data_IF_748943986509
#
_entry.id   IF_748943986509
#
_cell.length_a   1.000
_cell.length_b   1.000
_cell.length_c   1.000
_cell.angle_alpha   90.00
_cell.angle_beta   90.00
_cell.angle_gamma   90.00
#
_symmetry.space_group_name_H-M   'P 1'
#
loop_
_entity.id
_entity.type
_entity.pdbx_description
1 polymer ?
#
# COMPACT_ATOMS: atom_id res chain seq x y z
N UNK A 1 22.40 -19.05 -25.75
CA UNK A 1 21.00 -19.63 -24.75
C UNK A 1 19.75 -18.87 -25.73
N UNK A 2 18.97 -19.80 -25.50
CA UNK A 2 17.67 -19.06 -25.97
C UNK A 2 16.87 -17.86 -25.28
N UNK A 3 16.96 -16.74 -25.59
CA UNK A 3 16.38 -15.15 -24.57
C UNK A 3 15.27 -15.80 -24.15
N UNK A 4 15.02 -15.28 -22.55
CA UNK A 4 13.60 -15.51 -22.29
C UNK A 4 12.73 -14.18 -22.00
N UNK A 5 11.64 -14.17 -22.87
CA UNK A 5 10.72 -12.90 -22.55
C UNK A 5 9.65 -12.75 -21.87
N UNK A 6 9.87 -11.95 -21.02
CA UNK A 6 8.99 -11.67 -19.83
C UNK A 6 7.88 -11.01 -19.93
N UNK A 7 6.79 -10.04 -19.53
CA UNK A 7 5.79 -9.18 -20.01
C UNK A 7 5.89 -8.47 -18.07
N UNK A 8 5.86 -7.27 -17.36
CA UNK A 8 5.43 -7.12 -16.35
C UNK A 8 4.50 -5.73 -17.03
N UNK A 9 3.51 -5.98 -15.84
CA UNK A 9 1.98 -5.56 -15.76
C UNK A 9 2.20 -4.39 -14.79
N UNK A 10 1.87 -3.26 -14.54
CA UNK A 10 2.04 -2.13 -13.79
C UNK A 10 0.78 -0.88 -13.91
N UNK A 11 -0.14 -0.77 -12.86
CA UNK A 11 -1.40 0.25 -13.12
C UNK A 11 -0.94 1.46 -12.66
N UNK A 12 0.62 1.69 -12.01
CA UNK A 12 0.74 3.04 -11.93
C UNK A 12 1.00 3.67 -13.00
N UNK A 13 1.43 5.03 -12.87
CA UNK A 13 1.47 5.73 -14.08
C UNK A 13 3.08 5.83 -14.42
N UNK A 14 3.52 6.46 -15.47
CA UNK A 14 5.06 5.81 -16.11
C UNK A 14 5.88 6.76 -15.19
N UNK A 15 5.22 8.26 -14.28
CA UNK A 15 6.16 9.17 -14.18
C UNK A 15 6.56 9.06 -12.58
N UNK A 16 5.65 7.79 -11.95
CA UNK A 16 5.57 7.46 -10.30
C UNK A 16 6.92 6.81 -10.10
N UNK A 17 7.35 6.92 -8.84
CA UNK A 17 8.76 5.54 -8.07
C UNK A 17 8.40 4.77 -8.51
N UNK A 18 6.99 4.39 -7.97
CA UNK A 18 6.47 2.82 -7.97
C UNK A 18 6.57 2.74 -9.86
N UNK A 19 6.44 3.02 -10.84
CA UNK A 19 7.27 2.70 -12.17
C UNK A 19 8.47 2.66 -12.40
N UNK A 20 9.14 3.41 -11.45
CA UNK A 20 10.59 3.63 -11.84
C UNK A 20 11.55 2.29 -10.71
N UNK A 21 10.83 2.07 -10.02
CA UNK A 21 11.30 0.92 -9.22
C UNK A 21 11.10 -0.50 -10.36
N UNK A 22 9.72 -0.53 -10.74
CA UNK A 22 9.45 -1.23 -11.65
C UNK A 22 10.61 -1.52 -12.97
N UNK A 23 10.95 -0.28 -13.48
CA UNK A 23 11.97 -0.14 -14.40
C UNK A 23 13.64 -0.85 -13.79
N UNK A 24 13.96 -0.02 -12.27
CA UNK A 24 14.76 -0.41 -12.11
C UNK A 24 14.98 -2.20 -11.80
N UNK A 25 14.10 -2.63 -11.44
CA UNK A 25 13.71 -4.34 -11.09
C UNK A 25 14.48 -4.97 -12.75
N UNK A 26 13.68 -4.48 -13.75
CA UNK A 26 13.71 -4.79 -15.21
C UNK A 26 15.06 -4.48 -15.55
N UNK A 27 16.01 -3.57 -15.70
CA UNK A 27 17.68 -3.07 -15.89
C UNK A 27 18.28 -3.76 -15.10
N UNK A 28 18.40 -4.19 -13.84
CA UNK A 28 18.83 -4.68 -12.69
C UNK A 28 19.10 -6.55 -13.43
N UNK A 29 17.67 -7.11 -14.07
CA UNK A 29 17.72 -8.15 -14.24
C UNK A 29 18.43 -8.97 -15.54
N UNK A 30 18.41 -7.39 -16.71
CA UNK A 30 19.06 -7.80 -17.35
C UNK A 30 20.34 -7.26 -17.76
N UNK A 31 20.63 -6.54 -17.09
CA UNK A 31 22.62 -6.39 -16.44
C UNK A 31 22.99 -7.87 -16.25
N UNK A 32 22.42 -8.37 -14.93
CA UNK A 32 22.82 -9.30 -14.18
C UNK A 32 22.68 -10.52 -14.93
N UNK A 33 21.58 -11.05 -16.45
CA UNK A 33 21.68 -11.78 -17.02
C UNK A 33 22.28 -11.58 -17.99
N UNK A 34 23.36 -10.43 -18.47
CA UNK A 34 23.82 -10.30 -19.46
C UNK A 34 23.08 -10.18 -21.01
N UNK A 35 21.42 -9.77 -20.60
CA UNK A 35 20.81 -9.87 -21.64
C UNK A 35 19.94 -11.58 -21.73
N UNK A 36 20.17 -12.14 -21.14
CA UNK A 36 19.36 -13.37 -21.58
C UNK A 36 18.19 -13.50 -20.79
N UNK A 37 17.60 -12.47 -20.17
CA UNK A 37 16.13 -12.34 -19.97
C UNK A 37 15.45 -10.97 -20.53
N UNK A 38 14.71 -10.66 -21.15
CA UNK A 38 14.40 -9.44 -21.36
C UNK A 38 12.36 -9.23 -20.87
N UNK A 39 12.41 -8.13 -19.98
CA UNK A 39 11.13 -7.44 -19.57
C UNK A 39 10.37 -6.94 -20.53
N UNK A 40 9.56 -6.81 -21.00
CA UNK A 40 8.76 -6.10 -21.75
C UNK A 40 7.13 -5.52 -20.58
N UNK A 41 7.96 -3.98 -20.43
CA UNK A 41 7.60 -2.85 -19.56
C UNK A 41 6.01 -2.71 -19.82
N UNK A 42 4.75 -2.88 -19.30
CA UNK A 42 3.73 -2.20 -19.45
C UNK A 42 3.17 -1.49 -18.43
N UNK A 43 3.18 0.27 -18.40
CA UNK A 43 2.79 0.95 -17.11
C UNK A 43 1.18 1.55 -17.61
N UNK A 44 0.98 2.19 -16.38
CA UNK A 44 -0.35 3.11 -16.47
C UNK A 44 -2.03 2.14 -16.81
N UNK A 45 -2.08 0.65 -16.48
CA UNK A 45 -2.75 -0.25 -16.58
C UNK A 45 -2.92 -0.57 -18.09
N UNK A 46 -1.69 -0.06 -19.24
CA UNK A 46 -1.88 -0.52 -20.33
C UNK A 46 -1.92 -2.14 -21.01
N UNK A 47 -1.89 -3.26 -19.80
CA UNK A 47 -2.12 -4.32 -20.44
C UNK A 47 -3.17 -5.03 -19.34
N UNK A 48 -2.94 -4.42 -18.16
CA UNK A 48 -4.17 -5.29 -17.23
C UNK A 48 -4.17 -3.85 -16.07
N UNK A 49 -5.82 -4.04 -15.50
CA UNK A 49 -6.01 -2.74 -14.94
C UNK A 49 -5.67 -3.20 -13.19
N UNK A 50 -5.48 -2.29 -12.26
CA UNK A 50 -5.71 -2.48 -11.08
C UNK A 50 -6.12 -3.72 -10.70
N UNK A 51 -8.27 -3.60 -10.47
CA UNK A 51 -8.46 -5.13 -9.99
C UNK A 51 -8.25 -6.49 -10.45
N UNK A 52 -7.51 -6.50 -12.11
CA UNK A 52 -7.25 -7.62 -13.05
C UNK A 52 -6.13 -7.73 -12.86
N UNK A 53 -5.36 -7.11 -11.81
CA UNK A 53 -3.65 -7.63 -12.02
C UNK A 53 -3.37 -9.18 -11.51
N UNK A 54 -3.63 -9.37 -10.13
CA UNK A 54 -3.85 -10.51 -9.48
C UNK A 54 -3.84 -11.32 -10.25
N UNK A 55 -5.00 -11.59 -11.22
CA UNK A 55 -5.78 -13.14 -11.43
C UNK A 55 -5.29 -12.98 -12.94
N UNK A 56 -4.64 -11.87 -13.88
CA UNK A 56 -3.85 -11.39 -15.07
C UNK A 56 -2.81 -12.16 -15.00
N UNK A 57 -1.79 -11.87 -14.01
CA UNK A 57 -0.58 -12.88 -13.49
C UNK A 57 -0.38 -14.10 -13.78
N UNK A 58 -1.63 -14.76 -12.26
CA UNK A 58 -1.86 -15.83 -11.82
C UNK A 58 -2.37 -16.95 -13.62
N UNK A 59 -3.47 -16.21 -14.33
CA UNK A 59 -3.68 -16.69 -15.80
C UNK A 59 -2.42 -16.95 -16.63
N UNK A 60 -0.98 -16.18 -16.22
CA UNK A 60 -0.27 -15.91 -17.82
C UNK A 60 -0.71 -15.04 -18.72
N UNK A 61 -1.66 -13.85 -18.00
CA UNK A 61 -1.70 -12.82 -19.38
C UNK A 61 -0.40 -11.96 -19.39
N UNK A 62 -0.01 -11.52 -17.98
CA UNK A 62 1.40 -10.95 -18.12
C UNK A 62 1.96 -12.15 -16.65
N UNK A 63 3.57 -11.98 -17.32
CA UNK A 63 4.31 -12.49 -16.32
C UNK A 63 4.62 -12.00 -14.65
N UNK A 64 4.90 -10.71 -14.95
CA UNK A 64 4.86 -10.24 -13.20
C UNK A 64 3.99 -9.29 -13.64
N UNK A 65 3.47 -8.78 -12.42
CA UNK A 65 2.43 -7.97 -12.27
C UNK A 65 2.43 -7.10 -10.49
N UNK A 66 2.49 -5.93 -10.67
CA UNK A 66 1.96 -4.81 -9.63
C UNK A 66 0.80 -4.83 -9.30
N UNK A 67 0.40 -4.84 -7.95
CA UNK A 67 -1.29 -4.81 -7.74
C UNK A 67 -0.89 -4.18 -6.07
N UNK A 68 -2.13 -3.81 -5.83
CA UNK A 68 -2.63 -3.79 -4.27
C UNK A 68 -3.51 -4.33 -3.81
N UNK A 69 -3.41 -4.95 -2.76
CA UNK A 69 -4.37 -5.79 -1.95
C UNK A 69 -5.76 -5.19 -1.97
N UNK A 70 -6.07 -4.06 -1.44
CA UNK A 70 -7.55 -3.04 -1.32
C UNK A 70 -8.04 -3.52 -2.68
N UNK A 71 -7.44 -3.74 -4.25
CA UNK A 71 -8.09 -4.35 -5.35
C UNK A 71 -8.40 -5.55 -5.16
N UNK A 72 -8.30 -6.12 -4.49
CA UNK A 72 -8.61 -7.92 -4.55
C UNK A 72 -9.27 -8.04 -3.05
N UNK A 73 -10.53 -7.59 -2.99
CA UNK A 73 -11.06 -7.94 -1.52
C UNK A 73 -11.46 -8.78 -1.47
N UNK A 74 -10.44 -9.98 0.10
CA UNK A 74 -10.89 -10.92 0.63
C UNK A 74 -10.06 -12.19 -0.31
N UNK A 75 -8.99 -11.55 -1.08
CA UNK A 75 -8.00 -13.06 -1.65
C UNK A 75 -6.96 -12.96 -1.05
N UNK A 76 -6.61 -11.77 -0.15
CA UNK A 76 -5.20 -11.87 0.78
C UNK A 76 -5.68 -11.99 2.35
N UNK A 77 -6.39 -12.41 3.04
CA UNK A 77 -6.75 -12.48 4.27
C UNK A 77 -5.74 -12.47 5.08
N UNK A 78 -4.66 -12.72 5.28
CA UNK A 78 -3.47 -12.68 6.07
C UNK A 78 -3.03 -11.48 5.97
N UNK A 79 -2.16 -11.00 4.59
CA UNK A 79 -1.80 -10.08 4.45
C UNK A 79 -2.18 -8.92 4.41
N UNK A 80 -3.97 -8.73 4.26
CA UNK A 80 -4.24 -7.90 4.62
C UNK A 80 -4.90 -7.19 5.90
N UNK A 81 -4.08 -7.69 6.66
CA UNK A 81 -3.93 -7.32 8.47
C UNK A 81 -3.07 -6.28 8.39
N UNK A 82 -2.33 -6.31 7.66
CA UNK A 82 -0.94 -5.21 7.23
C UNK A 82 -1.96 -3.76 6.98
N UNK A 83 -3.51 -3.63 6.55
CA UNK A 83 -4.31 -2.17 6.19
C UNK A 83 -4.75 -2.25 7.38
N UNK A 84 -4.98 -2.79 8.83
CA UNK A 84 -5.99 -2.58 9.84
C UNK A 84 -5.24 -1.21 10.39
N UNK A 85 -6.08 -0.75 11.33
CA UNK A 85 -5.37 0.47 12.33
C UNK A 85 -4.14 -0.23 13.18
N UNK A 86 -3.07 -0.38 12.18
CA UNK A 86 -1.81 -0.95 12.88
C UNK A 86 -0.85 -0.07 13.52
N UNK A 87 -1.00 1.66 13.64
CA UNK A 87 0.04 1.92 14.47
C UNK A 87 1.35 2.33 13.31
N UNK A 88 1.20 1.81 12.08
CA UNK A 88 2.20 1.99 11.32
C UNK A 88 2.99 3.62 11.26
N UNK A 89 3.87 4.55 11.08
CA UNK A 89 4.91 5.57 11.40
C UNK A 89 5.04 5.66 10.05
N UNK A 90 5.29 4.64 9.27
CA UNK A 90 6.06 5.39 7.63
C UNK A 90 6.07 3.98 6.99
N UNK A 91 6.39 4.46 5.20
CA UNK A 91 6.34 3.45 4.44
C UNK A 91 7.32 2.48 4.74
N UNK A 92 8.59 3.27 5.44
CA UNK A 92 9.78 2.41 5.91
C UNK A 92 9.35 1.52 6.28
N UNK A 93 8.82 1.89 7.03
CA UNK A 93 8.78 0.41 8.43
C UNK A 93 7.90 -0.38 8.42
N UNK A 94 6.82 0.15 7.53
CA UNK A 94 6.16 -1.50 6.89
C UNK A 94 6.17 -2.17 5.43
N UNK A 95 6.83 -1.46 4.76
CA UNK A 95 7.58 -1.88 3.84
C UNK A 95 8.66 -3.54 4.18
N UNK A 96 9.47 -2.81 5.34
CA UNK A 96 10.28 -3.78 5.64
C UNK A 96 8.72 -5.07 7.23
N UNK A 97 8.03 -4.39 7.12
CA UNK A 97 7.24 -5.15 8.28
C UNK A 97 6.26 -6.48 7.31
N UNK A 98 5.72 -5.98 5.97
CA UNK A 98 5.28 -6.92 5.57
C UNK A 98 6.16 -8.31 4.58
N UNK A 99 7.16 -7.48 4.19
CA UNK A 99 8.20 -8.49 3.52
C UNK A 99 8.40 -9.94 5.09
N UNK A 100 8.70 -9.05 5.66
CA UNK A 100 9.04 -10.15 7.08
C UNK A 100 7.80 -11.59 7.47
N UNK A 101 7.07 -10.34 7.38
CA UNK A 101 5.34 -11.38 7.43
C UNK A 101 5.17 -12.21 6.63
N UNK A 102 5.75 -12.02 5.42
CA UNK A 102 5.24 -12.77 3.96
C UNK A 102 6.51 -14.22 3.79
N UNK A 103 7.90 -13.64 4.47
CA UNK A 103 8.76 -14.78 4.46
C UNK A 103 8.54 -15.49 5.79
N UNK A 104 8.15 -15.22 6.86
CA UNK A 104 8.40 -15.88 8.09
C UNK A 104 7.01 -16.77 7.93
N UNK A 105 5.18 -16.52 7.38
CA UNK A 105 4.55 -17.03 7.22
C UNK A 105 4.37 -17.77 6.18
N UNK A 106 4.54 -17.20 4.97
CA UNK A 106 4.10 -17.73 3.61
C UNK A 106 2.52 -18.02 3.29
N UNK A 107 2.10 -17.03 3.63
CA UNK A 107 0.62 -17.56 3.85
C UNK A 107 -0.05 -18.07 2.59
N UNK A 108 -1.06 -18.92 2.73
CA UNK A 108 -1.23 -19.75 1.63
C UNK A 108 -2.10 -19.29 0.33
N UNK A 109 -2.75 -17.86 0.90
CA UNK A 109 -3.34 -17.11 -0.33
C UNK A 109 -2.37 -16.51 -1.68
N UNK A 110 -0.89 -16.92 -1.51
CA UNK A 110 -0.01 -16.47 -2.37
C UNK A 110 0.39 -17.62 -3.29
N UNK A 111 -0.40 -18.81 -2.82
CA UNK A 111 0.24 -20.53 -3.41
C UNK A 111 0.44 -20.12 -5.39
N UNK A 112 -0.66 -19.54 -5.74
CA UNK A 112 -0.87 -19.33 -7.09
C UNK A 112 -0.41 -18.36 -7.51
N UNK A 113 0.82 -17.91 -7.25
CA UNK A 113 1.46 -16.58 -7.75
C UNK A 113 2.91 -17.17 -6.91
N UNK A 114 4.49 -16.16 -7.41
CA UNK A 114 5.44 -16.29 -6.48
C UNK A 114 5.44 -14.90 -6.50
N UNK A 115 5.46 -14.70 -5.42
CA UNK A 115 5.49 -13.47 -4.31
C UNK A 115 7.31 -12.90 -4.45
N UNK A 116 8.04 -11.70 -5.69
CA UNK A 116 9.16 -11.45 -5.84
C UNK A 116 9.65 -10.49 -4.36
N UNK A 117 8.81 -9.34 -4.26
CA UNK A 117 8.76 -8.18 -2.67
C UNK A 117 7.19 -7.62 -2.60
N UNK A 118 7.06 -7.29 -1.77
CA UNK A 118 6.18 -6.56 -1.45
C UNK A 118 6.08 -5.06 -0.84
N UNK A 119 5.74 -3.90 -0.61
CA UNK A 119 6.06 -2.63 -0.35
C UNK A 119 4.11 -1.77 0.13
N UNK A 120 4.69 -0.96 1.62
CA UNK A 120 3.17 -1.01 1.96
C UNK A 120 3.61 1.52 1.84
N UNK A 121 2.44 1.72 1.64
CA UNK A 121 2.08 3.20 2.13
C UNK A 121 1.58 3.77 3.05
N UNK A 122 1.50 5.20 3.35
CA UNK A 122 1.16 5.51 4.54
C UNK A 122 2.42 6.25 5.58
N UNK A 123 1.95 6.58 6.74
CA UNK A 123 0.57 6.04 7.56
C UNK A 123 -0.70 7.40 6.20
N UNK A 124 -1.87 6.24 6.71
CA UNK A 124 -2.47 7.35 5.54
C UNK A 124 -3.30 8.50 6.33
N UNK A 125 -3.33 9.84 5.75
CA UNK A 125 -4.12 11.11 6.21
C UNK A 125 -5.42 11.49 5.91
N UNK A 126 -6.10 11.93 6.02
CA UNK A 126 -7.60 12.49 5.70
C UNK A 126 -7.23 13.88 5.23
N UNK A 127 -7.61 13.71 4.00
CA UNK A 127 -7.65 15.07 3.02
C UNK A 127 -9.03 15.24 2.64
N UNK A 128 -9.26 16.21 2.56
CA UNK A 128 -11.03 16.89 2.87
C UNK A 128 -10.47 18.45 1.45
N UNK A 129 -11.63 18.30 0.90
CA UNK A 129 -11.66 19.90 -0.53
C UNK A 129 -12.31 21.02 0.08
N UNK A 130 -12.81 20.88 1.35
CA UNK A 130 -14.08 21.78 1.53
C UNK A 130 -13.65 22.06 3.45
N UNK A 131 -14.01 21.15 3.99
CA UNK A 131 -14.03 21.03 5.61
C UNK A 131 -13.38 20.62 6.04
N UNK A 132 -13.04 21.71 6.93
CA UNK A 132 -11.56 21.32 8.01
C UNK A 132 -12.32 20.19 9.45
N UNK A 133 -11.57 19.53 9.17
CA UNK A 133 -11.69 17.80 10.30
C UNK A 133 -10.86 18.38 11.76
N UNK A 134 -11.33 18.53 12.70
CA UNK A 134 -10.38 18.64 13.90
C UNK A 134 -10.97 18.00 14.90
N UNK A 135 -11.91 17.08 14.77
CA UNK A 135 -12.78 16.46 15.62
C UNK A 135 -13.28 15.12 14.85
N UNK A 136 -14.04 14.07 15.67
CA UNK A 136 -14.41 13.43 15.23
C UNK A 136 -16.07 12.95 14.56
N UNK A 137 -16.62 14.41 15.53
CA UNK A 137 -18.02 14.45 15.06
C UNK A 137 -18.22 15.44 13.88
N UNK A 138 -17.25 15.92 13.23
CA UNK A 138 -17.05 16.65 11.81
C UNK A 138 -17.17 15.56 10.65
N UNK A 139 -16.66 13.89 10.94
CA UNK A 139 -17.05 13.27 9.83
C UNK A 139 -18.36 12.63 9.77
N UNK A 140 -18.96 12.81 10.58
CA UNK A 140 -20.29 11.94 10.35
C UNK A 140 -20.98 12.42 9.36
N UNK A 141 -20.79 13.24 8.50
CA UNK A 141 -21.27 14.34 7.57
C UNK A 141 -20.72 13.49 6.12
N UNK A 142 -19.48 13.53 6.37
CA UNK A 142 -18.64 13.37 5.03
C UNK A 142 -19.07 11.98 4.03
N UNK A 143 -18.49 12.23 2.84
CA UNK A 143 -18.83 11.02 2.13
C UNK A 143 -17.17 10.82 2.14
N UNK A 144 -16.54 9.85 2.26
CA UNK A 144 -15.08 9.90 2.44
C UNK A 144 -14.41 8.39 1.49
N UNK A 145 -13.53 8.95 0.13
CA UNK A 145 -13.33 7.45 -0.21
C UNK A 145 -12.31 6.87 0.32
N UNK A 146 -12.20 5.52 0.26
CA UNK A 146 -11.61 4.66 1.24
C UNK A 146 -12.07 3.35 0.44
N UNK A 147 -10.72 2.65 0.48
CA UNK A 147 -11.21 1.01 -0.61
C UNK A 147 -11.02 -0.10 1.05
N UNK A 148 -11.89 -0.96 0.79
CA UNK A 148 -11.43 -2.68 1.60
C UNK A 148 -11.44 -2.12 2.73
N UNK A 149 -10.48 -2.35 3.69
CA UNK A 149 -10.50 -2.27 5.20
C UNK A 149 -10.68 -1.13 5.50
N UNK A 150 -9.98 -0.11 5.05
CA UNK A 150 -9.75 1.55 4.64
C UNK A 150 -11.32 1.97 5.16
N UNK A 151 -11.98 1.41 4.08
CA UNK A 151 -13.57 1.35 4.00
C UNK A 151 -14.16 1.24 5.66
N UNK A 152 -14.00 0.27 5.89
CA UNK A 152 -14.54 -0.25 7.37
C UNK A 152 -14.26 0.80 8.50
N UNK A 153 -12.89 1.30 8.65
CA UNK A 153 -12.37 2.43 9.33
C UNK A 153 -13.29 3.39 9.07
N UNK A 154 -13.29 4.43 7.74
CA UNK A 154 -14.06 5.32 8.01
C UNK A 154 -15.61 4.96 8.25
N UNK A 155 -16.10 3.97 7.63
CA UNK A 155 -17.57 3.67 8.58
C UNK A 155 -17.41 3.65 10.23
N UNK A 156 -16.71 3.26 10.73
CA UNK A 156 -16.44 2.84 12.08
C UNK A 156 -15.90 4.45 12.13
N UNK A 157 -15.30 5.30 12.00
CA UNK A 157 -15.28 6.77 12.43
C UNK A 157 -16.47 7.07 12.22
N UNK A 158 -17.52 6.75 11.60
CA UNK A 158 -18.99 7.56 11.65
C UNK A 158 -19.10 8.25 9.97
N UNK A 159 -18.04 8.18 9.29
CA UNK A 159 -18.55 9.06 8.06
C UNK A 159 -19.00 8.17 7.04
N UNK A 160 -19.50 8.48 6.28
CA UNK A 160 -19.95 7.12 4.99
C UNK A 160 -18.64 6.66 3.91
N UNK A 161 -18.41 6.09 3.92
CA UNK A 161 -17.05 5.16 2.72
C UNK A 161 -17.66 5.41 1.32
N UNK A 162 -17.29 5.66 0.53
CA UNK A 162 -17.33 5.18 -0.91
C UNK A 162 -16.02 5.07 -1.83
N UNK A 163 -15.84 3.81 -2.89
CA UNK A 163 -14.70 2.97 -3.70
C UNK A 163 -15.01 3.54 -4.98
N UNK A 164 -13.63 4.59 -4.79
CA UNK A 164 -13.75 4.41 -6.65
C UNK A 164 -12.09 4.51 -6.65
N UNK A 165 -11.19 3.76 -7.88
CA UNK A 165 -10.42 4.08 -8.56
C UNK A 165 -9.30 5.22 -7.87
N UNK A 166 -8.23 5.15 -7.78
CA UNK A 166 -7.25 5.88 -7.31
C UNK A 166 -7.20 7.57 -8.50
N UNK A 167 -6.80 6.95 -9.90
CA UNK A 167 -7.61 7.53 -11.29
C UNK A 167 -8.33 8.78 -11.13
N UNK A 168 -9.72 8.02 -10.54
CA UNK A 168 -11.14 9.11 -10.28
C UNK A 168 -11.07 9.84 -9.52
N UNK A 169 -9.87 10.09 -8.52
CA UNK A 169 -10.23 10.97 -7.30
C UNK A 169 -9.73 12.61 -7.29
N UNK A 170 -9.38 13.06 -8.48
CA UNK A 170 -9.25 13.95 -8.68
C UNK A 170 -10.62 14.47 -8.85
N UNK A 171 -11.21 14.27 -9.96
CA UNK A 171 -12.04 14.89 -10.31
C UNK A 171 -13.68 14.37 -9.59
N UNK A 172 -13.68 12.99 -8.86
CA UNK A 172 -14.81 13.01 -7.59
C UNK A 172 -14.46 14.38 -6.70
N UNK A 173 -13.17 14.25 -6.18
CA UNK A 173 -13.08 15.77 -5.25
C UNK A 173 -13.25 17.51 -5.77
N UNK A 174 -12.48 16.96 -7.08
CA UNK A 174 -13.07 18.67 -7.73
C UNK A 174 -14.24 18.91 -7.94
N UNK A 175 -15.45 17.59 -8.32
CA UNK A 175 -17.11 17.66 -8.70
C UNK A 175 -17.98 17.83 -7.08
N UNK A 176 -17.62 17.65 -6.26
CA UNK A 176 -17.98 17.29 -4.73
C UNK A 176 -18.41 15.72 -4.55
N UNK A 177 -18.53 14.86 -5.28
CA UNK A 177 -19.26 13.38 -5.41
C UNK A 177 -18.52 12.85 -4.07
N UNK A 178 -17.10 13.26 -3.52
CA UNK A 178 -16.50 13.05 -2.52
C UNK A 178 -16.24 14.45 -1.72
N UNK A 179 -16.52 13.97 -0.54
CA UNK A 179 -16.16 15.30 0.67
C UNK A 179 -14.51 15.11 1.20
N UNK A 180 -14.30 13.93 0.76
CA UNK A 180 -12.21 13.64 1.33
C UNK A 180 -12.26 12.26 0.65
N UNK A 181 -10.18 11.76 0.94
CA UNK A 181 -9.96 10.96 0.86
C UNK A 181 -9.11 10.05 2.24
N UNK A 182 -9.32 9.16 2.70
CA UNK A 182 -8.64 8.57 3.33
C UNK A 182 -7.48 7.60 2.94
N UNK A 183 -6.18 8.07 2.22
CA UNK A 183 -4.95 7.62 1.94
C UNK A 183 -3.13 8.16 2.27
N UNK A 184 -2.49 7.91 2.01
CA UNK A 184 -1.14 8.37 2.15
C UNK A 184 -0.52 9.55 1.35
N UNK A 185 0.12 10.45 1.86
CA UNK A 185 0.08 11.89 1.35
C UNK A 185 1.19 11.82 -0.07
N UNK A 186 1.54 10.31 -0.68
CA UNK A 186 1.82 10.52 -1.68
C UNK A 186 1.09 11.21 -3.47
N UNK A 187 -0.65 11.11 -2.91
CA UNK A 187 -0.90 11.09 -3.35
C UNK A 187 -1.51 12.56 -4.26
N UNK A 188 -0.85 13.58 -3.19
CA UNK A 188 -0.78 15.14 -3.72
C UNK A 188 -0.34 15.69 -5.16
N UNK A 189 0.43 14.96 -5.30
CA UNK A 189 1.82 14.74 -6.27
C UNK A 189 1.16 14.14 -6.93
N UNK A 190 1.01 12.68 -7.16
CA UNK A 190 0.85 12.14 -8.05
C UNK A 190 -0.37 11.62 -8.94
N UNK A 191 -1.03 12.12 -8.12
CA UNK A 191 -2.85 12.35 -8.47
C UNK A 191 -3.24 13.50 -8.60
N UNK A 192 -2.22 14.80 -8.20
CA UNK A 192 -2.34 16.13 -8.43
C UNK A 192 -3.84 16.60 -7.38
N UNK A 193 -3.71 15.75 -6.29
CA UNK A 193 -4.89 16.06 -5.26
C UNK A 193 -4.70 17.22 -4.19
N UNK A 194 -3.00 17.07 -4.33
CA UNK A 194 -3.47 18.72 -3.86
C UNK A 194 -4.06 20.28 -4.30
N UNK A 195 -3.79 20.18 -5.89
CA UNK A 195 -4.32 21.40 -6.45
C UNK A 195 -6.28 21.01 -5.95
N UNK A 196 -6.63 19.72 -5.33
CA UNK A 196 -8.15 20.28 -5.08
C UNK A 196 -8.54 20.12 -3.49
N UNK A 197 -7.66 19.53 -2.71
CA UNK A 197 -8.22 19.04 -1.35
C UNK A 197 -7.30 20.80 -0.69
N UNK A 198 -8.09 20.95 0.34
CA UNK A 198 -7.82 22.03 1.02
C UNK A 198 -7.09 21.82 2.97
N UNK A 199 -7.42 20.45 3.09
CA UNK A 199 -7.21 20.16 4.63
C UNK A 199 -6.75 19.31 4.48
N UNK A 200 -5.44 18.66 5.50
CA UNK A 200 -5.08 17.49 5.36
C UNK A 200 -5.01 17.18 6.75
N UNK A 201 -5.89 16.19 7.65
CA UNK A 201 -6.06 16.23 9.26
C UNK A 201 -4.95 15.10 8.99
N UNK A 202 -4.10 15.49 9.77
CA UNK A 202 -3.17 14.07 10.60
C UNK A 202 -3.42 13.19 11.48
N UNK A 203 -3.95 11.98 11.23
CA UNK A 203 -4.81 10.53 11.79
C UNK A 203 -3.61 9.39 11.73
N UNK A 204 -2.38 10.11 11.58
CA UNK A 204 -1.35 8.70 11.61
C UNK A 204 -1.44 8.60 13.11
N UNK A 205 -0.72 9.01 14.42
CA UNK A 205 -1.28 8.29 15.46
C UNK A 205 -2.54 7.82 15.89
N UNK A 206 -3.41 8.23 15.87
CA UNK A 206 -4.83 7.71 15.70
C UNK A 206 -5.39 6.56 14.95
N UNK A 207 -4.76 6.29 13.75
CA UNK A 207 -4.95 5.29 13.01
C UNK A 207 -4.23 4.63 12.31
N UNK A 208 -2.72 4.82 12.05
CA UNK A 208 -1.94 4.50 11.86
C UNK A 208 -1.91 3.23 10.74
N UNK A 209 -3.18 3.31 9.58
CA UNK A 209 -3.08 1.93 8.99
C UNK A 209 -2.27 2.81 7.56
N UNK A 210 -2.41 1.46 6.44
CA UNK A 210 -1.73 1.55 5.41
C UNK A 210 -2.44 0.49 3.90
N UNK A 211 -1.90 0.98 2.76
CA UNK A 211 -2.11 -0.09 2.10
C UNK A 211 -0.92 -0.96 1.44
N UNK A 212 -0.90 -1.83 1.43
CA UNK A 212 0.22 -2.81 1.01
C UNK A 212 -0.05 -3.13 -0.87
N UNK A 213 1.12 -3.74 -1.11
CA UNK A 213 1.10 -3.94 -2.37
C UNK A 213 1.75 -4.60 -2.95
N UNK A 214 2.25 -5.25 -3.88
CA UNK A 214 2.64 -6.74 -4.25
C UNK A 214 3.59 -6.72 -5.72
N UNK A 215 4.44 -7.04 -5.96
CA UNK A 215 5.21 -7.44 -6.80
C UNK A 215 5.49 -9.20 -7.47
N UNK A 216 4.42 -9.90 -7.91
CA UNK A 216 3.91 -10.83 -7.66
C UNK A 216 4.61 -11.63 -9.63
N UNK A 217 4.93 -12.83 -9.81
CA UNK A 217 5.18 -13.51 -10.78
C UNK A 217 4.61 -14.91 -11.10
N UNK A 218 3.69 -14.96 -12.20
CA UNK A 218 3.46 -16.25 -12.63
C UNK A 218 3.90 -17.83 -11.91
N UNK A 219 3.21 -18.30 -11.65
CA UNK A 219 3.89 -19.74 -11.21
C UNK A 219 4.67 -20.30 -12.32
N UNK A 220 4.14 -20.58 -13.84
CA UNK A 220 4.43 -21.59 -14.81
C UNK A 220 5.75 -20.71 -14.84
N UNK A 221 5.86 -18.95 -14.93
CA UNK A 221 7.00 -18.39 -15.28
C UNK A 221 8.45 -18.71 -14.81
N UNK A 222 7.75 -18.58 -13.25
CA UNK A 222 9.00 -18.71 -12.34
C UNK A 222 9.44 -20.10 -12.67
N UNK A 223 8.68 -20.92 -12.66
CA UNK A 223 8.95 -22.58 -13.03
C UNK A 223 10.07 -22.68 -14.06
N UNK A 224 10.11 -22.19 -15.02
CA UNK A 224 10.63 -22.14 -16.61
C UNK A 224 11.98 -21.85 -16.26
N UNK A 225 12.53 -20.58 -15.43
CA UNK A 225 13.65 -20.16 -15.24
C UNK A 225 14.72 -21.04 -14.62
N UNK A 226 15.52 -21.39 -15.15
CA UNK A 226 16.99 -21.84 -14.66
C UNK A 226 17.29 -21.31 -12.98
N UNK A 227 17.88 -22.23 -12.72
CA UNK A 227 18.12 -21.94 -11.12
C UNK A 227 18.71 -20.19 -10.79
N UNK A 228 19.74 -20.20 -11.72
CA UNK A 228 20.74 -19.29 -11.70
C UNK A 228 20.31 -17.78 -12.24
N UNK A 229 19.22 -17.94 -12.76
CA UNK A 229 18.27 -17.18 -13.06
C UNK A 229 17.22 -16.79 -11.88
N UNK A 230 16.60 -17.64 -11.32
CA UNK A 230 15.73 -17.06 -10.12
C UNK A 230 16.52 -16.98 -9.13
N UNK A 231 18.00 -17.43 -9.14
CA UNK A 231 18.36 -16.60 -8.07
C UNK A 231 18.98 -14.93 -8.46
N UNK A 232 19.05 -14.84 -9.42
CA UNK A 232 18.87 -13.19 -9.71
C UNK A 232 17.76 -12.18 -9.40
N UNK A 233 16.75 -13.10 -9.75
CA UNK A 233 15.21 -12.30 -9.29
C UNK A 233 15.06 -12.17 -7.91
N UNK A 234 15.45 -13.18 -7.14
CA UNK A 234 15.41 -13.29 -5.77
C UNK A 234 16.11 -12.08 -5.00
N UNK A 235 17.41 -12.48 -5.67
CA UNK A 235 18.19 -11.08 -4.98
C UNK A 235 17.87 -9.80 -5.38
N UNK A 236 17.57 -9.75 -6.30
CA UNK A 236 17.29 -8.23 -7.20
C UNK A 236 16.09 -7.77 -6.44
N UNK A 237 15.07 -8.68 -6.42
CA UNK A 237 13.53 -8.78 -5.41
C UNK A 237 14.05 -8.18 -3.79
N UNK A 238 15.14 -8.51 -3.23
CA UNK A 238 15.40 -8.70 -1.96
C UNK A 238 16.11 -6.99 -1.82
N UNK A 239 17.23 -6.55 -2.93
CA UNK A 239 16.95 -5.24 -2.68
C UNK A 239 16.62 -4.31 -3.50
N UNK A 240 15.08 -4.56 -4.14
CA UNK A 240 14.04 -3.68 -4.57
C UNK A 240 13.32 -3.32 -2.91
N UNK A 241 13.05 -4.19 -1.94
CA UNK A 241 12.26 -3.97 -0.75
C UNK A 241 12.94 -2.71 0.19
N UNK A 242 14.27 -2.67 0.34
CA UNK A 242 15.11 -1.30 0.71
C UNK A 242 15.11 0.19 -0.25
N UNK A 243 14.91 -0.12 -1.53
CA UNK A 243 14.88 0.75 -2.35
C UNK A 243 13.29 0.62 -2.47
N UNK A 244 12.29 0.32 -2.32
CA UNK A 244 10.91 0.69 -2.73
C UNK A 244 10.47 1.47 -1.13
N UNK A 245 11.09 0.06 0.48
CA UNK A 245 10.48 1.24 1.32
C UNK A 245 11.38 3.13 1.45
N UNK A 246 12.52 3.09 0.88
CA UNK A 246 12.90 4.71 1.16
C UNK A 246 12.70 5.44 0.02
N UNK A 247 12.05 4.73 -1.20
CA UNK A 247 11.21 5.75 -2.61
C UNK A 247 10.26 5.98 -1.91
N UNK A 248 8.89 5.18 -1.50
CA UNK A 248 7.91 5.53 -0.75
C UNK A 248 7.91 6.59 0.33
N UNK A 249 8.84 6.23 1.06
CA UNK A 249 8.61 7.17 2.36
C UNK A 249 9.28 8.53 2.10
N UNK A 250 10.04 8.45 1.22
CA UNK A 250 10.52 10.08 0.54
C UNK A 250 8.99 10.92 -0.50
N UNK A 251 8.30 9.85 -0.94
CA UNK A 251 7.00 10.21 -1.63
C UNK A 251 6.24 11.03 -0.92
N UNK A 252 6.17 10.11 0.48
CA UNK A 252 4.82 10.76 1.09
C UNK A 252 5.74 12.14 2.33
N UNK A 253 6.50 12.33 2.10
CA UNK A 253 7.62 13.23 2.76
C UNK A 253 7.41 14.23 1.64
N UNK A 254 7.01 14.54 0.57
CA UNK A 254 7.30 15.23 -0.53
C UNK A 254 6.15 15.55 -0.52
N UNK A 255 4.86 15.02 -0.69
CA UNK A 255 3.29 14.92 -0.48
C UNK A 255 3.27 16.23 0.26
N UNK A 256 3.59 16.01 1.91
CA UNK A 256 3.05 16.75 2.82
C UNK A 256 3.92 17.92 2.45
N UNK A 257 5.20 17.96 2.15
CA UNK A 257 5.71 19.53 2.01
C UNK A 257 5.29 20.31 1.02
N UNK A 258 4.97 19.30 0.01
CA UNK A 258 4.36 20.15 -1.59
C UNK A 258 3.18 20.05 -1.22
N UNK A 259 2.37 19.94 -0.69
CA UNK A 259 1.26 20.67 -0.01
C UNK A 259 1.26 21.88 0.78
N UNK A 260 2.17 21.81 2.15
CA UNK A 260 2.15 23.15 3.23
C UNK A 260 2.91 24.22 1.80
N UNK A 261 3.58 23.95 0.53
CA UNK A 261 4.14 25.20 0.34
C UNK A 261 3.43 25.33 -0.68
N UNK A 262 1.79 24.86 -1.08
CA UNK A 262 1.24 25.10 -2.14
C UNK A 262 0.07 26.07 -1.19
N UNK A 263 0.25 26.26 0.19
CA UNK A 263 -0.41 26.97 1.20
C UNK A 263 -1.98 26.19 1.53
N UNK A 264 -1.45 24.62 1.63
CA UNK A 264 -2.23 23.82 2.10
C UNK A 264 -2.34 23.54 3.71
N UNK A 265 -3.19 23.24 4.79
CA UNK A 265 -3.64 23.29 5.93
C UNK A 265 -3.29 22.00 6.09
N UNK A 266 -2.14 21.81 7.42
CA UNK A 266 -1.99 20.78 7.94
C UNK A 266 -2.98 20.45 9.30
N UNK A 267 -3.64 19.96 9.84
CA UNK A 267 -4.41 19.81 11.09
C UNK A 267 -4.50 18.54 12.08
N UNK A 268 -3.35 18.77 12.81
CA UNK A 268 -2.72 18.15 13.95
C UNK A 268 -4.39 18.05 14.50
N UNK A 269 -4.42 16.34 15.39
CA UNK A 269 -5.78 16.01 16.40
C UNK A 269 -5.02 16.18 17.90
N UNK A 270 -6.00 16.92 18.22
CA UNK A 270 -5.34 17.03 19.98
C UNK A 270 -5.36 15.55 20.48
N UNK A 271 -4.42 15.17 21.67
CA UNK A 271 -4.52 14.05 22.25
C UNK A 271 -5.82 13.60 22.61
N UNK A 272 -6.61 14.16 22.79
CA UNK A 272 -7.81 13.65 23.52
C UNK A 272 -8.90 13.04 21.98
N UNK A 273 -8.35 13.59 21.08
CA UNK A 273 -9.03 13.50 19.41
C UNK A 273 -8.43 12.06 19.46
N UNK A 274 -7.16 12.23 19.17
CA UNK A 274 -6.80 10.47 19.15
C UNK A 274 -7.08 9.72 19.83
N UNK A 275 -6.78 9.70 21.32
CA UNK A 275 -7.91 8.98 21.98
C UNK A 275 -9.45 8.53 21.81
N UNK A 276 -9.89 9.51 21.16
CA UNK A 276 -11.68 9.14 20.74
C UNK A 276 -11.73 8.36 19.39
N UNK A 277 -10.76 8.64 18.44
CA UNK A 277 -10.42 7.85 17.10
C UNK A 277 -9.85 6.86 17.20
N UNK A 278 -8.87 6.31 18.05
CA UNK A 278 -8.79 5.46 18.41
C UNK A 278 -9.34 4.16 19.09
N UNK A 279 -10.29 4.85 19.93
CA UNK A 279 -11.16 4.14 20.39
C UNK A 279 -12.53 3.58 19.70
N UNK A 280 -13.07 4.57 18.72
CA UNK A 280 -13.58 4.63 17.27
C UNK A 280 -13.27 3.55 16.55
N UNK A 281 -11.77 3.10 16.32
CA UNK A 281 -11.53 1.88 15.49
C UNK A 281 -10.82 0.87 15.92
N UNK A 282 -11.04 0.55 17.17
CA UNK A 282 -10.44 -0.21 17.89
C UNK A 282 -11.08 -1.60 17.87
N UNK A 283 -12.26 -1.89 17.59
CA UNK A 283 -13.32 -2.94 16.82
C UNK A 283 -12.80 -3.43 15.19
N UNK A 284 -12.49 -2.71 14.78
CA UNK A 284 -12.21 -2.94 12.91
C UNK A 284 -11.62 -3.89 12.82
N UNK A 285 -10.32 -3.94 13.80
CA UNK A 285 -9.37 -4.93 13.41
C UNK A 285 -10.13 -6.82 14.30
N UNK A 286 -10.14 -6.63 15.10
CA UNK A 286 -11.17 -7.94 15.84
C UNK A 286 -12.32 -8.14 14.76
N UNK A 287 -12.96 -7.49 14.38
CA UNK A 287 -14.38 -7.68 13.42
C UNK A 287 -13.87 -8.05 11.88
N UNK A 288 -12.58 -7.64 11.90
CA UNK A 288 -11.53 -8.36 10.28
C UNK A 288 -11.20 -9.66 10.48
N UNK A 289 -10.56 -10.14 12.06
CA UNK A 289 -10.57 -10.90 12.40
C UNK A 289 -11.54 -12.56 12.66
N UNK A 290 -12.65 -11.67 13.05
CA UNK A 290 -13.89 -12.53 12.89
C UNK A 290 -14.45 -13.08 11.69
N UNK A 291 -14.66 -12.13 10.85
CA UNK A 291 -14.89 -12.12 9.43
C UNK A 291 -14.03 -12.76 8.67
N UNK A 292 -12.57 -13.05 8.74
CA UNK A 292 -11.38 -14.24 7.94
C UNK A 292 -11.60 -15.10 9.07
N UNK A 293 -11.93 -15.26 10.04
CA UNK A 293 -12.02 -16.83 10.92
C UNK A 293 -13.15 -16.99 10.13
N UNK A 294 -14.50 -16.64 9.76
CA UNK A 294 -15.89 -17.42 9.65
C UNK A 294 -16.07 -17.17 8.07
N UNK A 295 -15.31 -16.86 7.19
CA UNK A 295 -15.23 -16.99 5.75
C UNK A 295 -13.81 -17.94 5.09
N UNK A 296 -12.59 -17.93 5.22
CA UNK A 296 -11.96 -18.80 4.79
C UNK A 296 -11.39 -19.95 5.95
N UNK A 297 -11.60 -19.95 7.50
CA UNK A 297 -11.48 -21.05 8.17
C UNK A 297 -9.75 -20.48 8.48
N UNK A 298 -9.01 -19.73 8.94
CA UNK A 298 -8.04 -19.59 9.31
C UNK A 298 -8.05 -18.90 10.77
N UNK A 299 -7.75 -19.65 11.32
CA UNK A 299 -8.03 -19.26 12.98
C UNK A 299 -7.57 -18.12 13.64
N UNK A 300 -8.68 -17.56 14.30
CA UNK A 300 -8.34 -15.97 15.14
C UNK A 300 -7.07 -16.07 15.93
N UNK A 301 -6.59 -17.24 16.39
CA UNK A 301 -5.23 -17.85 17.19
C UNK A 301 -4.35 -17.04 16.19
N UNK A 302 -4.14 -18.01 14.76
CA UNK A 302 -3.29 -17.57 14.17
C UNK A 302 -2.93 -15.91 13.46
N UNK A 303 -4.21 -15.84 12.94
CA UNK A 303 -4.46 -14.17 12.52
C UNK A 303 -4.08 -13.27 13.63
N UNK A 304 -4.10 -13.56 15.10
CA UNK A 304 -3.93 -12.88 16.08
C UNK A 304 -2.50 -12.96 15.95
N UNK A 305 -1.73 -13.96 16.20
CA UNK A 305 -0.31 -14.23 16.02
C UNK A 305 0.30 -12.98 15.18
N UNK A 306 -0.19 -13.60 13.68
CA UNK A 306 0.50 -12.50 12.60
C UNK A 306 0.25 -11.09 12.78
N UNK A 307 -1.00 -10.75 13.46
CA UNK A 307 -1.38 -8.84 13.97
C UNK A 307 -0.17 -8.66 15.05
N UNK A 308 0.14 -9.71 15.96
CA UNK A 308 1.04 -9.16 17.33
C UNK A 308 2.86 -9.00 16.92
N UNK A 309 2.85 -10.02 15.33
CA UNK A 309 4.64 -10.13 15.19
C UNK A 309 4.15 -8.72 14.06
N UNK A 310 3.49 -8.69 13.48
CA UNK A 310 3.38 -6.98 12.48
C UNK A 310 3.77 -6.17 13.43
N UNK A 311 2.96 -5.84 14.42
CA UNK A 311 2.74 -4.60 16.08
C UNK A 311 4.68 -4.80 16.15
N UNK A 312 5.11 -6.06 16.47
CA UNK A 312 6.76 -6.12 17.03
C UNK A 312 7.86 -5.42 15.93
N UNK A 313 7.43 -6.03 15.07
CA UNK A 313 8.42 -5.40 13.78
C UNK A 313 8.04 -4.00 13.35
N UNK A 314 6.81 -3.58 13.32
CA UNK A 314 6.77 -1.91 13.56
C UNK A 314 7.58 -1.34 14.48
N UNK A 315 7.23 -1.62 15.55
CA UNK A 315 8.11 -0.99 16.43
C UNK A 315 9.66 -1.28 16.03
N UNK A 316 9.95 -2.35 15.86
CA UNK A 316 11.48 -2.58 15.34
C UNK A 316 12.24 -1.72 14.99
N UNK A 317 11.40 -1.20 13.49
CA UNK A 317 11.49 -0.76 12.46
C UNK A 317 11.47 0.81 12.56
N UNK A 318 10.64 1.17 12.94
CA UNK A 318 10.07 2.87 13.45
C UNK A 318 11.65 3.16 14.60
N UNK A 319 11.79 1.81 15.17
CA UNK A 319 13.35 2.29 16.02
C UNK A 319 14.71 2.07 15.46
N UNK A 320 14.54 1.53 14.19
CA UNK A 320 15.79 1.68 13.08
C UNK A 320 15.59 2.34 12.07
N UNK A 321 14.57 3.06 12.11
CA UNK A 321 14.31 4.35 11.09
C UNK A 321 14.49 5.82 11.92
N UNK A 322 14.16 5.79 13.21
CA UNK A 322 15.09 6.85 14.11
C UNK A 322 16.72 6.78 14.06
N UNK A 323 17.42 5.66 14.72
CA UNK A 323 19.02 5.33 14.63
C UNK A 323 19.59 5.59 13.38
N UNK A 324 18.95 5.11 12.33
CA UNK A 324 19.26 5.33 10.81
C UNK A 324 19.27 7.02 10.07
N UNK A 325 17.94 7.88 11.42
CA UNK A 325 17.79 9.37 10.89
C UNK A 325 17.39 9.40 10.04
N UNK A 326 16.55 8.36 8.89
CA UNK A 326 15.74 8.79 8.07
C UNK A 326 14.07 9.50 8.66
N UNK A 327 14.18 10.05 7.85
CA UNK A 327 12.38 11.21 8.26
C UNK A 327 11.27 10.56 7.91
N UNK A 328 10.49 10.75 9.32
CA UNK A 328 9.13 10.37 8.93
C UNK A 328 7.98 11.08 8.20
N UNK A 329 7.21 11.18 7.12
CA UNK A 329 6.40 12.00 6.54
C UNK A 329 5.31 12.87 7.29
N UNK A 330 5.14 12.63 8.76
CA UNK A 330 4.56 13.14 9.89
C UNK A 330 4.98 13.01 11.16
N UNK A 331 4.96 14.28 12.01
CA UNK A 331 5.90 14.43 13.18
C UNK A 331 5.10 13.86 14.40
#
# INVERSE_FOLDING_TARGET
MKTISLKFAAYHPPTTDEARLGQEFIDLIQERTSGAVKIQYFTGGALLKAGEMYDGVQNGIADIGEGALSYNPGKFPEMDLSTTPLGVPSPWSITHTVNEMYKKYMPAEYKSTHVLWMWGNGPAVLMTSKKQVTNLDELKSLKIRAQALTGEIVKALGAAATSYAMPEMYDGLSKGVVDGVLVDPSVLISFKLGDVVKYVTDVSKAIGNSYTFYITMNNDSWNKLPNNIKDIFTQTADELIEKSAAAINRQDIAGIDYFKAAGGTIVPLSGAEVARWQAAVSAVTDEYIASVTKTTGISADVQKEHFKFMQDRIAYWEGEQVKRGIPFPLK
#
